data_IF_344856558172
#
_entry.id   IF_344856558172
#
_cell.length_a   1.000
_cell.length_b   1.000
_cell.length_c   1.000
_cell.angle_alpha   90.00
_cell.angle_beta   90.00
_cell.angle_gamma   90.00
#
_symmetry.space_group_name_H-M   'P 1'
#
loop_
_entity.id
_entity.type
_entity.pdbx_description
1 polymer ?
#
# COMPACT_ATOMS: atom_id res chain seq x y z
N UNK A 1 50.25 58.87 38.33
CA UNK A 1 50.08 59.46 37.46
C UNK A 1 49.37 59.86 36.39
N UNK A 2 48.30 59.90 36.34
CA UNK A 2 47.51 61.19 35.75
C UNK A 2 46.31 61.26 35.15
N UNK A 3 45.20 61.25 35.82
CA UNK A 3 44.08 62.26 35.34
C UNK A 3 44.27 62.29 33.80
N UNK A 4 42.88 62.40 33.53
CA UNK A 4 41.63 63.28 33.79
C UNK A 4 40.61 62.87 32.60
N UNK A 5 39.68 62.77 33.16
CA UNK A 5 38.25 63.81 32.85
C UNK A 5 37.53 64.16 31.17
N UNK A 6 36.96 63.91 30.69
CA UNK A 6 35.35 65.08 30.39
C UNK A 6 34.12 64.06 29.91
N UNK A 7 33.59 63.84 30.44
CA UNK A 7 31.93 64.57 30.54
C UNK A 7 31.84 65.07 29.11
N UNK A 8 30.50 64.27 28.34
CA UNK A 8 29.96 65.57 27.49
C UNK A 8 28.55 64.64 26.95
N UNK A 9 27.23 65.25 27.59
CA UNK A 9 26.04 65.20 27.19
C UNK A 9 25.72 63.96 26.00
N UNK A 10 24.43 63.54 26.86
CA UNK A 10 23.07 62.74 26.26
C UNK A 10 22.94 63.84 25.05
N UNK A 11 22.21 63.06 24.14
CA UNK A 11 21.60 63.75 23.52
C UNK A 11 19.92 62.39 23.45
N UNK A 12 19.09 63.13 24.21
CA UNK A 12 17.57 62.32 24.01
C UNK A 12 17.36 62.13 23.03
N UNK A 13 17.40 60.97 21.98
CA UNK A 13 16.12 61.10 20.79
C UNK A 13 14.92 60.22 21.00
N UNK A 14 13.52 60.43 20.95
CA UNK A 14 12.61 59.71 21.69
C UNK A 14 12.17 58.50 20.69
N UNK A 15 12.39 57.54 21.21
CA UNK A 15 11.75 56.48 20.61
C UNK A 15 10.55 56.28 20.23
N UNK A 16 10.03 56.41 18.59
CA UNK A 16 9.55 56.12 18.53
C UNK A 16 8.60 54.82 18.61
N UNK A 17 7.16 54.88 19.02
CA UNK A 17 6.45 53.87 19.62
C UNK A 17 6.47 53.37 18.24
N UNK A 18 6.78 52.12 17.20
CA UNK A 18 6.62 51.16 16.76
C UNK A 18 4.80 50.68 16.96
N UNK A 19 3.67 50.82 15.84
CA UNK A 19 2.75 50.47 16.78
C UNK A 19 2.32 48.75 16.31
N UNK A 20 1.67 48.16 17.39
CA UNK A 20 1.89 46.83 17.18
C UNK A 20 0.88 46.03 16.12
N UNK A 21 0.44 46.94 15.39
CA UNK A 21 -0.20 46.88 14.00
C UNK A 21 0.60 45.90 12.72
N UNK A 22 1.94 46.66 13.05
CA UNK A 22 3.18 46.66 11.88
C UNK A 22 3.46 45.10 12.08
N UNK A 23 3.81 44.78 13.06
CA UNK A 23 4.39 42.98 13.16
C UNK A 23 3.77 41.94 12.97
N UNK A 24 2.11 42.41 12.66
CA UNK A 24 1.55 41.28 12.58
C UNK A 24 1.14 41.29 11.00
N UNK A 25 1.59 42.26 10.03
CA UNK A 25 0.94 42.36 8.78
C UNK A 25 2.69 41.58 8.10
N UNK A 26 3.54 42.15 8.91
CA UNK A 26 4.70 41.18 8.11
C UNK A 26 4.99 39.96 7.80
N UNK A 27 4.37 39.05 9.21
CA UNK A 27 4.39 37.71 9.18
C UNK A 27 3.48 37.05 8.13
N UNK A 28 2.17 37.83 7.62
CA UNK A 28 1.25 37.29 7.05
C UNK A 28 1.46 37.26 5.24
N UNK A 29 2.54 38.21 4.76
CA UNK A 29 3.26 38.48 3.65
C UNK A 29 3.88 37.38 3.06
N UNK A 30 4.83 36.74 4.16
CA UNK A 30 5.57 35.23 3.93
C UNK A 30 4.74 34.29 3.60
N UNK A 31 3.37 33.89 4.12
CA UNK A 31 2.60 32.61 4.03
C UNK A 31 2.55 32.05 2.76
N UNK A 32 1.86 33.34 1.54
CA UNK A 32 1.90 32.44 0.20
C UNK A 32 3.01 32.14 -0.66
N UNK A 33 4.13 33.08 -0.05
CA UNK A 33 5.84 32.48 -0.86
C UNK A 33 5.90 31.43 -0.29
N UNK A 34 5.74 30.79 1.00
CA UNK A 34 5.85 29.61 1.49
C UNK A 34 5.17 28.63 1.50
N UNK A 35 3.55 28.68 0.71
CA UNK A 35 3.26 27.61 0.41
C UNK A 35 3.32 27.08 -0.84
N UNK A 36 3.62 28.42 -2.05
CA UNK A 36 3.91 27.87 -3.07
C UNK A 36 5.73 27.50 -2.79
N UNK A 37 6.67 27.81 -2.30
CA UNK A 37 8.08 27.21 -2.03
C UNK A 37 7.83 25.61 -1.89
N UNK A 38 6.52 25.79 -0.77
CA UNK A 38 6.56 23.80 -0.45
C UNK A 38 6.01 23.09 -1.22
N UNK A 39 4.75 23.69 -2.32
CA UNK A 39 4.43 23.38 -3.54
C UNK A 39 5.08 22.31 -4.71
N UNK A 40 6.08 23.13 -4.34
CA UNK A 40 6.81 23.37 -5.73
C UNK A 40 7.92 22.33 -5.40
N UNK A 41 8.07 22.62 -3.97
CA UNK A 41 9.83 21.36 -3.66
C UNK A 41 8.15 19.80 -3.85
N UNK A 42 7.55 19.46 -2.98
CA UNK A 42 6.97 18.67 -2.86
C UNK A 42 6.18 17.87 -4.09
N UNK A 43 6.09 19.04 -5.35
CA UNK A 43 4.80 18.60 -6.41
C UNK A 43 3.81 18.80 -6.26
N UNK A 44 3.08 19.15 -5.64
CA UNK A 44 1.92 19.26 -4.87
C UNK A 44 1.16 20.62 -5.41
N UNK A 45 0.26 20.39 -6.55
CA UNK A 45 -1.14 21.87 -7.18
C UNK A 45 -1.22 22.44 -5.81
N UNK A 46 -0.53 23.80 -5.82
CA UNK A 46 -1.05 24.91 -5.24
C UNK A 46 -2.59 25.28 -5.02
N UNK A 47 -3.45 25.17 -5.81
CA UNK A 47 -4.48 25.13 -6.59
C UNK A 47 -5.07 24.49 -5.12
N UNK A 48 -5.18 22.69 -5.39
CA UNK A 48 -5.84 21.51 -4.48
C UNK A 48 -5.35 21.83 -2.80
N UNK A 49 -4.26 22.56 -2.37
CA UNK A 49 -3.95 23.13 -1.33
C UNK A 49 -5.06 24.04 -0.98
N UNK A 50 -5.29 25.33 -1.57
CA UNK A 50 -6.21 26.21 -1.40
C UNK A 50 -7.63 25.78 -1.14
N UNK A 51 -7.85 25.39 -2.28
CA UNK A 51 -9.15 24.78 -2.05
C UNK A 51 -9.94 24.09 -0.45
N UNK A 52 -8.34 23.34 -0.07
CA UNK A 52 -8.67 22.51 1.36
C UNK A 52 -8.42 22.87 2.37
N UNK A 53 -7.39 24.16 1.98
CA UNK A 53 -7.95 25.28 2.94
C UNK A 53 -9.00 25.68 3.23
N UNK A 54 -9.72 26.61 2.14
CA UNK A 54 -10.79 27.17 1.98
C UNK A 54 -11.68 26.70 2.86
N UNK A 55 -11.97 25.12 2.53
CA UNK A 55 -12.84 24.04 2.71
C UNK A 55 -13.19 23.92 4.31
N UNK A 56 -11.30 23.67 4.80
CA UNK A 56 -11.44 23.79 6.67
C UNK A 56 -11.34 24.63 7.13
N UNK A 57 -11.30 26.09 6.54
CA UNK A 57 -11.78 27.28 7.27
C UNK A 57 -13.25 27.44 7.24
N UNK A 58 -13.98 27.35 6.25
CA UNK A 58 -15.84 27.18 5.75
C UNK A 58 -16.18 25.68 7.19
N UNK A 59 -15.83 25.48 7.51
CA UNK A 59 -16.05 23.71 8.14
C UNK A 59 -15.94 24.34 9.74
N UNK A 60 -14.33 24.95 9.73
CA UNK A 60 -14.37 25.57 11.26
C UNK A 60 -15.33 26.76 11.84
N UNK A 61 -15.27 27.32 10.69
CA UNK A 61 -16.11 28.97 10.66
C UNK A 61 -17.71 28.59 10.85
N UNK A 62 -18.43 27.71 10.75
CA UNK A 62 -19.29 26.75 10.79
C UNK A 62 -19.85 26.13 12.25
N UNK A 63 -18.68 25.58 12.72
CA UNK A 63 -18.45 24.69 13.81
C UNK A 63 -18.78 25.77 15.04
N UNK A 64 -17.86 27.11 14.67
CA UNK A 64 -17.87 27.61 15.83
C UNK A 64 -18.87 29.04 15.82
N UNK A 65 -19.38 29.51 14.55
CA UNK A 65 -20.39 30.31 14.12
C UNK A 65 -21.55 30.54 13.55
N UNK A 66 -21.39 29.15 12.85
CA UNK A 66 -22.86 28.98 11.93
C UNK A 66 -23.72 28.03 12.89
N UNK A 67 -24.53 27.98 11.89
CA UNK A 67 -25.85 26.93 12.31
C UNK A 67 -26.16 25.86 11.74
N UNK A 68 -26.95 25.21 12.40
CA UNK A 68 -26.45 23.47 11.78
C UNK A 68 -27.66 23.82 10.37
N UNK A 69 -27.36 23.24 9.57
CA UNK A 69 -27.43 23.24 8.30
C UNK A 69 -27.24 24.23 6.89
N UNK A 70 -26.42 25.16 7.54
CA UNK A 70 -25.91 26.63 6.72
C UNK A 70 -24.79 25.78 5.56
N UNK A 71 -24.75 26.67 4.62
CA UNK A 71 -23.45 25.77 3.58
C UNK A 71 -22.92 27.35 3.78
N UNK A 72 -21.46 27.46 4.08
CA UNK A 72 -20.17 27.95 4.28
C UNK A 72 -18.94 27.83 3.32
N UNK A 73 -18.91 29.09 2.52
CA UNK A 73 -17.47 28.73 1.51
C UNK A 73 -16.54 30.20 1.87
N UNK A 74 -15.40 29.78 2.26
CA UNK A 74 -14.46 30.56 2.92
C UNK A 74 -13.81 30.97 1.44
N UNK A 75 -13.41 32.44 0.84
CA UNK A 75 -12.09 32.38 0.01
C UNK A 75 -11.11 33.12 0.78
N UNK A 76 -9.90 32.32 0.49
CA UNK A 76 -8.58 32.70 1.64
C UNK A 76 -7.98 33.64 0.56
N UNK A 77 -6.93 34.78 0.55
CA UNK A 77 -6.27 35.59 -0.16
C UNK A 77 -4.90 35.39 0.36
N UNK A 78 -4.50 34.62 -0.85
CA UNK A 78 -2.66 34.40 -0.49
C UNK A 78 -1.97 35.33 -0.09
N UNK A 79 -2.18 36.62 -0.92
CA UNK A 79 -1.46 37.70 -0.75
C UNK A 79 -1.53 38.60 1.13
N UNK A 80 -2.75 39.00 1.67
CA UNK A 80 -3.02 39.70 2.40
C UNK A 80 -2.97 38.05 3.92
N UNK A 81 -3.39 37.35 3.93
CA UNK A 81 -3.72 35.43 4.62
C UNK A 81 -4.59 35.87 5.22
N UNK A 82 -5.75 37.03 4.32
CA UNK A 82 -7.13 37.44 5.13
C UNK A 82 -8.25 36.18 4.37
N UNK A 83 -9.39 36.23 5.65
CA UNK A 83 -10.45 35.14 4.58
C UNK A 83 -11.56 35.60 4.94
N UNK A 84 -12.14 35.71 3.32
CA UNK A 84 -13.64 36.33 3.53
C UNK A 84 -14.40 35.09 3.83
N UNK A 85 -15.75 35.30 4.27
CA UNK A 85 -16.65 33.83 4.63
C UNK A 85 -17.67 34.09 3.47
N UNK A 86 -18.64 33.78 3.23
CA UNK A 86 -19.87 33.70 2.49
C UNK A 86 -20.85 32.24 3.02
N UNK A 87 -21.95 33.05 3.08
CA UNK A 87 -22.85 32.16 3.26
C UNK A 87 -23.88 31.61 2.13
N UNK A 88 -23.41 30.30 1.43
CA UNK A 88 -24.05 30.16 0.09
C UNK A 88 -25.66 29.58 0.33
N UNK A 89 -26.69 30.37 -0.27
CA UNK A 89 -28.05 29.58 -0.51
C UNK A 89 -28.20 28.90 -2.10
N UNK A 90 -28.73 27.90 -2.04
CA UNK A 90 -29.90 27.77 -3.45
C UNK A 90 -30.66 28.80 -3.99
N UNK A 91 -31.17 29.19 -4.65
CA UNK A 91 -32.66 29.32 -5.08
C UNK A 91 -33.45 28.38 -5.53
N UNK A 92 -34.30 28.09 -4.57
CA UNK A 92 -35.05 26.83 -5.03
C UNK A 92 -36.83 26.78 -5.24
N UNK A 93 -37.64 26.31 -5.69
CA UNK A 93 -38.80 26.43 -5.39
C UNK A 93 -39.35 24.73 -5.19
N UNK A 94 -41.21 24.83 -5.23
CA UNK A 94 -41.95 23.42 -5.39
C UNK A 94 -41.30 22.16 -5.75
N UNK A 95 -40.22 22.32 -7.10
CA UNK A 95 -39.86 21.25 -7.56
C UNK A 95 -38.76 20.45 -7.58
N UNK A 96 -38.25 21.59 -6.91
CA UNK A 96 -36.49 21.13 -5.98
C UNK A 96 -36.61 20.87 -4.56
N UNK A 97 -37.28 21.46 -3.85
CA UNK A 97 -37.58 20.89 -2.23
C UNK A 97 -38.83 21.03 -2.08
N UNK A 98 -39.38 20.23 -1.01
CA UNK A 98 -40.67 19.95 -0.78
C UNK A 98 -40.41 21.11 0.77
N UNK A 99 -41.62 21.79 0.71
CA UNK A 99 -42.27 23.60 1.50
C UNK A 99 -43.31 22.56 2.28
N UNK A 100 -42.85 22.11 3.95
CA UNK A 100 -43.94 21.45 4.57
C UNK A 100 -43.56 22.59 5.59
N UNK A 101 -44.82 23.16 5.94
CA UNK A 101 -45.71 23.95 7.41
C UNK A 101 -45.00 22.93 8.77
N UNK A 102 -44.73 24.16 9.26
CA UNK A 102 -44.62 23.56 10.78
C UNK A 102 -45.29 22.80 11.24
N UNK A 103 -47.03 23.21 11.34
CA UNK A 103 -47.90 22.17 11.61
C UNK A 103 -47.86 20.66 10.60
N UNK A 104 -47.68 20.70 10.14
CA UNK A 104 -47.67 19.42 8.98
C UNK A 104 -46.72 18.66 9.64
N UNK A 105 -45.69 19.72 9.92
CA UNK A 105 -44.22 18.68 11.02
C UNK A 105 -44.59 18.03 12.20
N UNK A 106 -45.53 18.73 13.00
CA UNK A 106 -46.27 18.54 14.27
C UNK A 106 -46.58 17.28 14.04
N UNK A 107 -47.85 16.93 13.21
CA UNK A 107 -48.85 16.10 12.75
C UNK A 107 -48.24 14.88 12.10
N UNK A 108 -46.97 14.84 11.57
CA UNK A 108 -46.27 13.73 11.49
C UNK A 108 -45.59 13.36 12.39
N UNK A 109 -44.49 14.47 13.37
CA UNK A 109 -43.96 13.80 14.71
C UNK A 109 -45.00 12.95 15.53
N UNK A 110 -46.29 13.93 15.85
CA UNK A 110 -47.67 13.04 16.40
C UNK A 110 -47.59 12.03 15.84
N UNK A 111 -47.54 11.15 14.82
CA UNK A 111 -48.36 10.24 13.40
C UNK A 111 -47.35 8.98 14.54
N UNK A 112 -46.15 9.68 14.36
CA UNK A 112 -44.83 8.64 14.29
C UNK A 112 -44.75 8.33 15.60
N UNK A 113 -45.26 9.17 16.71
CA UNK A 113 -45.29 8.56 18.60
C UNK A 113 -46.04 7.91 18.59
N UNK A 114 -47.05 7.80 17.37
CA UNK A 114 -48.14 6.53 17.77
C UNK A 114 -48.18 4.89 17.22
N UNK A 115 -47.15 5.37 15.72
CA UNK A 115 -47.10 3.98 15.33
C UNK A 115 -45.65 3.52 15.97
N UNK A 116 -45.65 3.87 17.28
CA UNK A 116 -44.43 3.25 18.21
C UNK A 116 -43.22 3.05 17.63
N UNK A 117 -42.30 4.39 17.99
CA UNK A 117 -40.87 4.27 17.41
C UNK A 117 -40.05 3.00 17.84
N UNK A 118 -39.74 2.61 16.21
CA UNK A 118 -37.91 2.00 16.41
C UNK A 118 -37.41 2.51 16.56
N UNK A 119 -35.91 3.09 17.03
CA UNK A 119 -34.89 3.73 16.94
C UNK A 119 -34.00 3.13 15.86
N UNK A 120 -34.71 3.59 14.41
CA UNK A 120 -33.71 3.96 13.11
C UNK A 120 -32.82 4.81 12.86
N UNK A 121 -31.64 4.77 13.90
CA UNK A 121 -30.06 4.96 13.33
C UNK A 121 -29.55 4.49 11.99
N UNK A 122 -30.15 4.57 11.12
CA UNK A 122 -29.25 3.73 9.91
C UNK A 122 -29.67 4.46 8.75
N UNK A 123 -28.60 5.82 8.51
CA UNK A 123 -27.97 6.04 7.18
C UNK A 123 -28.02 5.11 6.36
N UNK A 124 -28.83 4.21 5.55
CA UNK A 124 -28.43 3.24 4.17
C UNK A 124 -29.69 2.27 4.08
N UNK A 125 -30.24 2.25 3.25
CA UNK A 125 -30.54 1.93 1.79
C UNK A 125 -31.85 2.79 1.41
N UNK A 126 -31.69 3.65 1.03
CA UNK A 126 -33.77 4.13 -0.16
C UNK A 126 -33.15 3.01 -0.93
N UNK A 127 -34.94 1.88 -0.64
CA UNK A 127 -34.96 1.46 -1.96
C UNK A 127 -35.38 2.24 -2.78
N UNK A 128 -35.30 2.04 -4.85
CA UNK A 128 -35.09 2.45 -5.84
C UNK A 128 -36.81 2.29 -5.70
N UNK A 129 -37.79 3.94 -5.73
CA UNK A 129 -38.43 4.09 -6.43
C UNK A 129 -39.61 4.88 -5.03
N UNK A 130 -38.89 6.11 -5.61
CA UNK A 130 -39.59 7.42 -5.56
C UNK A 130 -38.49 8.58 -4.97
N UNK A 131 -38.48 9.25 -5.76
CA UNK A 131 -37.19 10.63 -5.55
C UNK A 131 -37.73 11.52 -4.48
N UNK A 132 -38.18 11.36 -3.40
CA UNK A 132 -38.55 11.87 -2.29
C UNK A 132 -37.06 13.60 -2.82
N UNK A 133 -38.19 14.83 -2.67
CA UNK A 133 -37.55 15.97 -2.86
C UNK A 133 -36.79 16.36 -1.39
N UNK A 134 -35.66 16.56 -1.40
CA UNK A 134 -34.81 17.14 0.09
C UNK A 134 -36.16 18.41 0.45
N UNK A 135 -36.10 18.75 2.10
CA UNK A 135 -36.62 19.66 2.67
C UNK A 135 -36.43 21.21 2.01
N UNK A 136 -37.49 21.87 2.02
CA UNK A 136 -36.57 23.37 1.81
C UNK A 136 -36.01 23.89 3.29
N UNK A 137 -34.91 23.90 3.52
CA UNK A 137 -34.07 24.68 4.87
C UNK A 137 -33.64 26.25 4.50
N UNK A 138 -34.31 27.31 5.44
CA UNK A 138 -34.43 28.76 5.21
C UNK A 138 -33.14 28.87 5.56
N UNK A 139 -31.67 28.37 6.17
CA UNK A 139 -30.23 28.19 6.40
C UNK A 139 -29.71 27.93 5.59
N UNK A 140 -29.95 26.98 3.90
CA UNK A 140 -29.03 26.79 2.73
C UNK A 140 -30.02 27.34 1.41
N UNK A 141 -31.49 27.22 1.77
CA UNK A 141 -32.40 27.27 0.56
C UNK A 141 -33.12 29.28 0.22
N UNK A 142 -32.92 29.57 -0.62
CA UNK A 142 -33.63 31.01 -0.64
C UNK A 142 -35.03 30.65 -1.80
N UNK A 143 -36.20 30.82 -1.20
CA UNK A 143 -37.43 31.21 -2.12
C UNK A 143 -37.24 32.37 -3.59
N UNK A 144 -37.47 32.07 -4.72
CA UNK A 144 -37.51 33.20 -5.73
C UNK A 144 -37.65 34.07 -5.68
N UNK A 145 -39.02 35.03 -4.07
CA UNK A 145 -39.45 35.80 -4.00
C UNK A 145 -38.30 36.55 -3.44
N UNK A 146 -37.83 36.18 -2.37
CA UNK A 146 -36.37 36.75 -1.55
C UNK A 146 -34.95 36.39 -2.40
N UNK A 147 -34.92 35.27 -3.45
CA UNK A 147 -33.84 35.77 -4.17
C UNK A 147 -33.49 37.21 -5.20
N UNK A 148 -34.99 37.29 -5.59
CA UNK A 148 -35.01 38.68 -6.40
C UNK A 148 -35.01 40.08 -5.61
N UNK A 149 -35.33 39.85 -4.30
CA UNK A 149 -35.13 40.96 -3.30
C UNK A 149 -33.71 41.24 -3.58
N UNK A 150 -32.66 40.54 -3.54
CA UNK A 150 -31.34 40.64 -3.55
C UNK A 150 -30.43 40.86 -4.85
N UNK A 151 -30.73 39.54 -5.70
CA UNK A 151 -30.66 39.62 -7.61
C UNK A 151 -31.76 39.60 -8.27
N UNK A 152 -32.30 40.90 -8.68
CA UNK A 152 -33.18 41.08 -10.02
C UNK A 152 -33.49 40.25 -10.98
N UNK A 153 -32.06 39.41 -11.25
CA UNK A 153 -32.25 38.47 -12.57
C UNK A 153 -32.10 37.00 -11.83
N UNK A 154 -32.27 36.84 -10.71
CA UNK A 154 -32.38 35.73 -10.25
C UNK A 154 -33.29 34.22 -10.87
N UNK A 155 -32.60 33.25 -11.15
CA UNK A 155 -33.41 31.92 -11.45
C UNK A 155 -33.34 30.74 -10.46
N UNK A 156 -34.22 30.21 -10.72
CA UNK A 156 -34.58 28.51 -9.70
C UNK A 156 -32.85 28.12 -10.55
N UNK A 157 -32.17 27.60 -8.79
CA UNK A 157 -31.02 26.63 -9.27
C UNK A 157 -29.83 27.71 -8.86
N UNK A 158 -29.91 29.21 -9.11
CA UNK A 158 -29.05 29.89 -8.82
C UNK A 158 -28.63 29.95 -7.47
N UNK A 159 -27.14 30.17 -7.48
CA UNK A 159 -26.49 30.10 -6.08
C UNK A 159 -26.24 31.79 -5.41
N UNK A 160 -26.91 32.19 -4.40
CA UNK A 160 -26.73 33.51 -3.71
C UNK A 160 -25.65 33.46 -2.75
N UNK A 161 -24.57 34.17 -2.75
CA UNK A 161 -23.61 34.00 -1.91
C UNK A 161 -23.56 35.59 -0.79
N UNK A 162 -23.46 35.66 0.43
CA UNK A 162 -24.03 36.81 1.11
C UNK A 162 -22.71 36.34 2.22
N UNK A 163 -21.81 37.95 2.10
CA UNK A 163 -20.93 38.00 2.78
C UNK A 163 -21.28 38.04 4.49
N UNK A 164 -20.58 37.64 5.20
CA UNK A 164 -20.47 37.15 6.74
C UNK A 164 -19.64 38.15 6.96
N UNK A 165 -20.02 39.12 8.63
CA UNK A 165 -18.95 40.15 9.21
C UNK A 165 -17.44 39.09 9.40
N UNK A 166 -16.34 38.89 8.83
CA UNK A 166 -15.34 38.79 9.62
C UNK A 166 -14.98 39.38 10.93
N UNK A 167 -14.97 37.95 11.68
CA UNK A 167 -14.60 38.73 13.21
C UNK A 167 -13.35 38.84 13.53
N UNK A 168 -12.62 40.07 14.36
CA UNK A 168 -11.68 40.04 14.50
C UNK A 168 -10.51 39.16 14.67
N UNK A 169 -10.94 38.33 15.81
CA UNK A 169 -10.05 37.44 16.18
C UNK A 169 -10.03 35.91 15.54
N UNK A 170 -10.71 35.77 14.45
CA UNK A 170 -10.38 34.72 13.80
C UNK A 170 -9.49 34.27 12.67
N UNK A 171 -8.52 35.40 12.19
CA UNK A 171 -7.23 35.25 11.86
C UNK A 171 -5.92 34.22 12.59
N UNK A 172 -5.92 34.29 13.53
CA UNK A 172 -5.27 33.40 14.43
C UNK A 172 -6.09 31.66 14.21
N UNK A 173 -7.29 31.91 14.33
CA UNK A 173 -7.98 30.36 14.32
C UNK A 173 -7.62 29.58 12.86
N UNK A 174 -7.87 30.84 11.51
CA UNK A 174 -7.67 30.98 10.32
C UNK A 174 -5.90 30.47 10.29
N UNK A 175 -4.96 31.11 10.47
CA UNK A 175 -3.67 30.95 10.41
C UNK A 175 -3.55 29.19 10.86
N UNK A 176 -3.71 28.79 11.90
CA UNK A 176 -3.33 27.70 12.80
C UNK A 176 -4.43 26.42 11.99
N UNK A 177 -5.44 26.85 11.53
CA UNK A 177 -6.53 25.28 10.51
C UNK A 177 -5.67 25.96 9.32
N UNK A 178 -4.98 26.67 8.95
CA UNK A 178 -4.43 26.95 7.37
C UNK A 178 -3.26 25.77 7.42
N UNK A 179 -1.92 26.32 8.48
CA UNK A 179 -0.94 25.55 8.76
C UNK A 179 -1.32 24.07 9.01
N UNK A 180 -2.15 23.58 9.88
CA UNK A 180 -2.75 22.29 9.77
C UNK A 180 -2.85 21.36 8.67
N UNK A 181 -3.65 21.97 7.81
CA UNK A 181 -4.47 21.37 6.66
C UNK A 181 -3.19 20.95 5.85
N UNK A 182 -1.99 22.21 5.78
CA UNK A 182 -0.91 22.22 4.72
C UNK A 182 -0.22 20.43 5.39
N UNK A 183 -0.08 20.82 6.62
CA UNK A 183 0.82 19.87 7.25
C UNK A 183 0.37 18.20 6.82
N UNK A 184 -0.92 18.29 6.94
CA UNK A 184 -1.59 17.07 6.54
C UNK A 184 -1.74 16.90 4.69
N UNK A 185 -1.47 17.55 3.99
CA UNK A 185 -1.84 17.46 2.80
C UNK A 185 -0.34 17.14 2.15
N UNK A 186 0.82 18.11 3.02
CA UNK A 186 2.20 17.48 2.69
C UNK A 186 2.19 15.83 3.10
N UNK A 187 1.55 15.19 4.55
CA UNK A 187 1.85 13.76 4.46
C UNK A 187 0.89 12.97 3.70
N UNK A 188 -0.38 13.60 3.32
CA UNK A 188 -0.74 13.03 2.51
C UNK A 188 -0.09 12.97 0.78
N UNK A 189 0.39 13.71 0.02
CA UNK A 189 1.45 14.09 -0.88
C UNK A 189 2.62 12.52 -0.86
N UNK A 190 2.81 12.90 0.20
CA UNK A 190 4.24 12.29 0.83
C UNK A 190 4.22 10.54 0.70
N UNK A 191 2.81 10.17 1.17
CA UNK A 191 2.45 8.98 1.32
C UNK A 191 2.45 8.74 0.01
N UNK A 192 1.31 9.33 -0.73
CA UNK A 192 1.11 8.85 -2.37
C UNK A 192 2.23 8.80 -3.30
N UNK A 193 3.12 9.46 -2.68
CA UNK A 193 4.41 9.43 -3.66
C UNK A 193 5.59 8.75 -2.85
N UNK A 194 5.53 7.98 -1.65
CA UNK A 194 6.38 6.56 -0.89
C UNK A 194 5.31 5.48 -1.76
N UNK A 195 4.04 5.45 -2.00
CA UNK A 195 2.93 4.17 -2.46
C UNK A 195 3.39 4.09 -3.86
N UNK A 196 3.12 4.89 -4.69
CA UNK A 196 3.79 4.72 -5.96
C UNK A 196 5.41 4.42 -6.07
N UNK A 197 5.92 5.15 -5.38
CA UNK A 197 7.79 4.31 -5.47
C UNK A 197 7.52 3.09 -5.08
N UNK A 198 7.10 2.37 -4.30
CA UNK A 198 7.00 1.32 -3.59
C UNK A 198 6.45 0.23 -4.79
N UNK A 199 5.09 0.91 -5.32
CA UNK A 199 4.13 0.02 -5.81
C UNK A 199 5.05 -0.54 -7.61
N UNK A 200 5.58 0.84 -8.19
CA UNK A 200 6.53 0.28 -9.09
C UNK A 200 7.46 -0.86 -8.50
N UNK A 201 8.04 -0.87 -7.50
CA UNK A 201 9.13 -1.50 -7.10
C UNK A 201 8.23 -3.01 -6.42
N UNK A 202 7.28 -3.63 -6.50
CA UNK A 202 6.46 -4.67 -6.08
C UNK A 202 6.70 -5.84 -7.14
N UNK A 203 7.11 -6.79 -6.91
CA UNK A 203 7.86 -7.70 -7.59
C UNK A 203 9.42 -7.61 -7.85
N UNK A 204 10.29 -6.70 -6.60
CA UNK A 204 11.59 -6.67 -7.11
C UNK A 204 12.12 -7.00 -5.22
N UNK A 205 13.56 -7.32 -5.31
CA UNK A 205 14.08 -7.79 -4.27
C UNK A 205 15.16 -6.38 -3.83
N UNK A 206 15.00 -6.19 -2.62
CA UNK A 206 15.62 -4.92 -2.08
C UNK A 206 16.17 -5.15 -0.86
N UNK A 207 17.12 -4.62 -0.32
CA UNK A 207 17.67 -4.60 1.00
C UNK A 207 17.35 -3.72 1.84
N UNK A 208 17.00 -4.04 3.01
CA UNK A 208 16.48 -3.00 4.40
C UNK A 208 17.51 -3.83 5.13
N UNK A 209 17.19 -3.31 6.08
CA UNK A 209 17.65 -3.08 7.81
C UNK A 209 16.64 -3.57 8.91
N UNK A 210 16.48 -4.90 9.52
CA UNK A 210 15.25 -5.25 10.77
C UNK A 210 15.60 -4.08 11.63
N UNK A 211 14.54 -3.26 11.48
CA UNK A 211 14.36 -2.09 12.58
C UNK A 211 14.02 -2.70 13.80
N UNK A 212 12.59 -3.75 14.02
CA UNK A 212 12.10 -3.75 15.12
C UNK A 212 11.18 -5.30 14.76
N UNK A 213 11.03 -5.94 16.05
CA UNK A 213 10.46 -7.27 16.28
C UNK A 213 9.01 -7.34 16.58
N UNK A 214 7.80 -7.32 16.40
CA UNK A 214 6.38 -7.37 17.37
C UNK A 214 6.39 -8.61 17.29
N UNK A 215 6.10 -9.59 17.97
CA UNK A 215 5.78 -11.20 18.18
C UNK A 215 6.26 -11.44 17.54
N UNK A 216 5.70 -11.92 16.17
CA UNK A 216 6.31 -13.05 14.79
C UNK A 216 6.77 -12.16 13.99
N UNK A 217 5.84 -11.07 13.89
CA UNK A 217 6.20 -10.11 12.62
C UNK A 217 7.51 -9.36 12.63
N UNK A 218 8.59 -9.19 11.88
CA UNK A 218 9.41 -8.81 11.42
C UNK A 218 9.39 -7.29 10.99
N UNK A 219 9.87 -6.20 11.63
CA UNK A 219 9.81 -5.04 10.45
C UNK A 219 10.80 -4.65 10.21
N UNK A 220 11.07 -4.28 8.72
CA UNK A 220 11.85 -4.24 7.85
C UNK A 220 12.26 -2.91 7.66
N UNK A 221 13.48 -1.54 7.83
CA UNK A 221 13.63 -0.19 6.81
C UNK A 221 14.12 -0.29 5.70
N UNK A 222 13.50 -0.31 4.76
CA UNK A 222 13.89 0.00 3.28
C UNK A 222 14.36 1.08 3.24
N UNK A 223 14.20 2.25 4.48
CA UNK A 223 14.96 3.73 3.56
C UNK A 223 13.91 4.54 4.04
N UNK A 224 13.16 4.90 3.02
CA UNK A 224 11.85 5.55 3.06
C UNK A 224 10.25 5.28 3.46
N UNK A 225 10.11 3.78 3.63
CA UNK A 225 9.02 3.37 4.44
C UNK A 225 9.83 1.85 5.05
N UNK A 226 8.58 1.21 6.05
CA UNK A 226 8.67 -0.23 7.00
C UNK A 226 7.70 -0.66 6.03
N UNK A 227 8.58 -1.61 5.75
CA UNK A 227 7.91 -3.26 5.30
C UNK A 227 7.79 -4.07 6.40
N UNK A 228 6.49 -5.35 6.16
CA UNK A 228 6.24 -6.25 7.18
C UNK A 228 6.42 -7.35 6.58
N UNK A 229 7.46 -8.18 7.07
CA UNK A 229 7.45 -9.92 6.87
C UNK A 229 7.00 -10.69 7.92
N UNK A 230 5.96 -10.82 7.68
CA UNK A 230 4.75 -11.74 8.25
C UNK A 230 5.12 -13.00 8.42
N UNK A 231 4.91 -13.99 9.92
CA UNK A 231 5.43 -15.68 10.15
C UNK A 231 5.29 -16.22 8.65
N UNK A 232 4.17 -16.24 7.96
CA UNK A 232 4.07 -17.31 6.72
C UNK A 232 5.09 -16.50 5.48
N UNK A 233 5.72 -15.57 5.96
CA UNK A 233 6.82 -15.02 4.90
C UNK A 233 8.42 -15.12 5.34
N UNK A 234 8.26 -15.85 6.39
CA UNK A 234 9.87 -15.63 6.74
C UNK A 234 10.21 -17.18 6.45
N UNK A 235 11.36 -18.09 6.30
CA UNK A 235 12.15 -18.66 6.42
C UNK A 235 11.88 -19.51 7.69
N UNK A 236 11.43 -20.59 8.28
CA UNK A 236 11.69 -21.28 9.66
C UNK A 236 12.96 -21.44 10.04
N UNK A 237 14.11 -21.01 9.35
CA UNK A 237 15.70 -21.82 9.82
C UNK A 237 16.61 -20.33 9.91
N UNK A 238 15.79 -19.41 9.13
CA UNK A 238 16.31 -18.04 9.52
C UNK A 238 16.07 -17.21 10.79
N UNK A 239 16.79 -16.45 11.24
CA UNK A 239 17.05 -16.04 12.42
C UNK A 239 16.89 -14.04 12.29
N UNK A 240 16.68 -13.33 12.42
CA UNK A 240 16.38 -12.12 11.93
C UNK A 240 16.95 -11.41 13.36
N UNK A 241 17.20 -10.57 13.71
CA UNK A 241 18.42 -9.69 14.51
C UNK A 241 18.37 -8.28 14.59
N UNK A 242 17.85 -7.44 15.02
CA UNK A 242 18.12 -5.74 14.97
C UNK A 242 19.07 -5.68 14.58
N UNK A 243 18.90 -4.61 13.44
CA UNK A 243 20.01 -4.02 12.87
C UNK A 243 20.43 -5.34 11.71
N UNK A 244 20.20 -6.27 11.65
CA UNK A 244 20.77 -7.04 10.60
C UNK A 244 19.96 -7.01 9.00
N UNK A 245 20.96 -6.65 7.99
CA UNK A 245 20.58 -6.21 6.77
C UNK A 245 20.70 -7.39 6.30
N UNK A 246 19.35 -7.56 5.78
CA UNK A 246 18.17 -8.73 4.56
C UNK A 246 18.29 -8.34 3.22
N UNK A 247 18.10 -8.92 2.50
CA UNK A 247 17.19 -8.66 1.27
C UNK A 247 15.98 -9.39 1.27
N UNK A 248 14.84 -8.76 0.88
CA UNK A 248 13.23 -9.43 0.88
C UNK A 248 12.65 -8.66 -0.61
N UNK A 249 12.29 -9.47 -0.75
CA UNK A 249 11.24 -9.43 -1.85
C UNK A 249 10.12 -8.59 -1.55
N UNK A 250 9.74 -7.48 -2.44
CA UNK A 250 8.48 -6.88 -2.29
C UNK A 250 7.48 -7.79 -2.50
N UNK A 251 6.19 -8.80 -1.95
CA UNK A 251 4.93 -9.26 -2.62
C UNK A 251 4.17 -8.55 -2.64
N UNK A 252 3.50 -7.54 -1.61
CA UNK A 252 2.71 -6.29 -2.03
C UNK A 252 2.58 -5.04 -1.62
N UNK A 253 2.10 -4.36 -2.33
CA UNK A 253 2.09 -3.17 -1.86
C UNK A 253 0.42 -2.45 -2.20
N UNK A 254 -0.07 -1.79 -0.76
CA UNK A 254 -1.33 -2.04 -0.08
C UNK A 254 -1.05 -0.37 0.10
N UNK A 255 -2.35 0.63 0.05
CA UNK A 255 -2.21 1.88 0.05
C UNK A 255 -2.93 1.74 1.55
N UNK A 256 -2.30 2.74 2.49
CA UNK A 256 -3.26 2.63 3.87
C UNK A 256 -3.02 3.72 4.55
N UNK A 257 -3.90 4.38 5.61
CA UNK A 257 -4.54 5.51 6.20
C UNK A 257 -3.30 5.81 7.09
N UNK A 258 -1.99 5.36 7.52
CA UNK A 258 -0.80 5.36 8.08
C UNK A 258 0.45 5.79 7.13
N UNK A 259 0.46 5.35 5.65
CA UNK A 259 1.48 5.13 4.59
C UNK A 259 0.74 3.73 4.06
N UNK A 260 1.99 3.41 3.10
CA UNK A 260 1.77 2.38 2.41
C UNK A 260 2.48 1.26 2.90
N UNK A 261 1.38 0.02 3.04
CA UNK A 261 1.52 -1.53 3.16
C UNK A 261 2.30 -1.64 3.03
N UNK A 262 3.49 -2.59 2.75
CA UNK A 262 4.52 -3.15 2.54
C UNK A 262 4.61 -4.23 2.95
N UNK A 263 4.17 -5.58 2.12
CA UNK A 263 4.20 -6.82 2.81
C UNK A 263 5.54 -7.41 1.91
N UNK A 264 6.35 -8.02 3.03
CA UNK A 264 7.74 -8.26 2.15
C UNK A 264 7.60 -9.95 2.37
N UNK A 265 8.44 -10.30 1.81
CA UNK A 265 8.34 -11.95 1.62
C UNK A 265 10.07 -12.42 1.43
N UNK A 266 10.39 -13.53 1.51
CA UNK A 266 11.47 -14.56 2.06
C UNK A 266 10.96 -15.68 1.55
N UNK A 267 9.81 -16.32 1.35
CA UNK A 267 9.54 -17.30 0.84
C UNK A 267 9.13 -18.02 -0.41
N UNK A 268 8.74 -16.45 -1.33
CA UNK A 268 8.24 -16.45 -2.55
C UNK A 268 9.07 -17.31 -3.48
N UNK A 269 8.67 -17.89 -4.85
CA UNK A 269 9.78 -18.01 -5.79
C UNK A 269 10.15 -17.51 -6.46
N UNK A 270 9.65 -16.19 -6.69
CA UNK A 270 10.23 -15.07 -7.58
C UNK A 270 10.91 -14.70 -6.95
N UNK A 271 11.62 -14.58 -5.73
CA UNK A 271 12.86 -14.04 -4.77
C UNK A 271 13.93 -15.02 -5.82
N UNK A 272 14.06 -15.93 -5.54
CA UNK A 272 15.03 -16.98 -6.48
C UNK A 272 15.21 -16.12 -7.93
N UNK A 273 14.09 -16.09 -8.22
CA UNK A 273 14.38 -15.41 -9.77
C UNK A 273 15.12 -14.10 -9.94
N UNK A 274 14.77 -13.40 -9.10
CA UNK A 274 15.46 -11.82 -8.96
C UNK A 274 17.05 -12.37 -8.43
N UNK A 275 16.79 -12.06 -7.49
CA UNK A 275 18.32 -12.89 -7.01
C UNK A 275 19.42 -13.39 -7.71
N UNK A 276 19.06 -14.83 -9.01
CA UNK A 276 19.74 -15.13 -9.94
C UNK A 276 19.76 -13.56 -10.97
N UNK A 277 18.77 -13.11 -11.79
CA UNK A 277 18.98 -11.80 -12.27
C UNK A 277 19.94 -10.60 -11.80
N UNK A 278 20.21 -10.79 -10.69
CA UNK A 278 21.47 -10.06 -10.06
C UNK A 278 22.88 -10.27 -9.95
N UNK A 279 22.84 -11.64 -9.82
CA UNK A 279 24.42 -12.21 -9.85
C UNK A 279 24.29 -12.59 -11.20
N UNK A 280 23.66 -13.09 -12.15
CA UNK A 280 24.02 -13.69 -13.54
C UNK A 280 23.62 -12.95 -14.43
N UNK A 281 24.98 -12.22 -15.35
CA UNK A 281 24.62 -10.92 -16.43
C UNK A 281 24.23 -11.93 -17.85
N UNK A 282 24.01 -12.86 -17.70
CA UNK A 282 22.88 -13.75 -19.19
C UNK A 282 21.93 -14.13 -18.36
N UNK A 283 21.00 -14.05 -17.36
CA UNK A 283 19.55 -13.63 -17.29
C UNK A 283 19.53 -12.71 -17.52
N UNK A 284 20.03 -11.55 -16.96
CA UNK A 284 19.86 -9.90 -16.64
C UNK A 284 19.84 -9.92 -18.42
N UNK A 285 20.94 -10.44 -19.45
CA UNK A 285 20.19 -9.91 -20.19
C UNK A 285 19.35 -10.65 -21.42
N UNK A 286 18.77 -11.89 -20.77
CA UNK A 286 17.56 -12.64 -20.94
C UNK A 286 18.05 -13.35 -22.42
N UNK A 287 19.42 -13.74 -22.58
CA UNK A 287 20.13 -14.96 -23.45
C UNK A 287 19.61 -16.08 -22.17
N UNK A 288 19.81 -16.51 -21.33
CA UNK A 288 19.52 -17.22 -20.45
C UNK A 288 18.27 -17.20 -19.41
N UNK A 289 16.84 -17.71 -19.90
CA UNK A 289 16.05 -17.72 -19.03
C UNK A 289 15.77 -19.04 -18.07
N UNK A 290 15.06 -18.84 -16.63
CA UNK A 290 14.41 -19.54 -15.62
C UNK A 290 13.01 -19.44 -16.50
N UNK A 291 12.96 -21.05 -16.74
CA UNK A 291 11.25 -21.48 -17.44
C UNK A 291 10.59 -22.22 -16.11
N UNK A 292 11.68 -22.16 -15.06
CA UNK A 292 10.31 -23.04 -13.57
C UNK A 292 11.43 -22.86 -12.32
N UNK A 293 10.12 -22.40 -11.61
CA UNK A 293 10.95 -22.61 -10.10
C UNK A 293 10.10 -23.30 -9.02
N UNK A 294 10.80 -24.63 -8.78
CA UNK A 294 10.33 -25.37 -8.02
C UNK A 294 10.75 -25.09 -6.27
N UNK A 295 10.16 -24.79 -5.41
CA UNK A 295 11.23 -24.22 -4.17
C UNK A 295 10.39 -25.00 -2.82
N UNK A 296 10.93 -25.20 -2.17
CA UNK A 296 11.33 -25.48 -0.43
C UNK A 296 11.86 -24.52 0.66
N UNK A 297 11.24 -23.97 0.83
CA UNK A 297 12.17 -22.04 1.42
C UNK A 297 12.83 -22.79 2.81
N UNK A 298 14.29 -22.25 3.00
CA UNK A 298 15.07 -22.46 3.96
C UNK A 298 15.43 -24.09 3.62
N UNK A 299 15.05 -24.80 2.61
CA UNK A 299 15.42 -26.38 2.63
C UNK A 299 16.40 -26.65 1.21
N UNK A 300 15.38 -26.49 0.30
CA UNK A 300 15.99 -26.87 -1.12
C UNK A 300 15.25 -26.14 -2.19
N UNK A 301 15.93 -25.73 -3.31
CA UNK A 301 15.24 -25.13 -4.99
C UNK A 301 16.01 -25.89 -5.76
N UNK A 302 14.71 -26.30 -6.58
CA UNK A 302 14.85 -26.62 -8.04
C UNK A 302 14.66 -25.54 -9.39
N UNK A 303 15.64 -24.93 -10.04
CA UNK A 303 15.29 -23.91 -11.29
C UNK A 303 15.34 -24.87 -12.10
N UNK A 304 14.56 -24.42 -13.82
CA UNK A 304 14.85 -24.99 -14.55
C UNK A 304 15.42 -23.66 -15.50
N UNK A 305 16.55 -23.91 -16.48
CA UNK A 305 16.94 -23.42 -17.00
C UNK A 305 16.92 -23.62 -18.53
N UNK A 306 17.40 -22.66 -19.33
CA UNK A 306 17.55 -22.37 -20.93
C UNK A 306 17.82 -21.63 -21.61
N UNK A 307 18.58 -21.73 -22.74
CA UNK A 307 19.47 -20.65 -23.49
C UNK A 307 18.37 -20.70 -24.40
N UNK A 308 18.34 -19.18 -24.78
CA UNK A 308 17.84 -18.82 -25.80
C UNK A 308 18.45 -18.25 -27.51
N UNK A 309 20.12 -18.33 -27.08
CA UNK A 309 21.05 -18.88 -28.10
C UNK A 309 21.82 -19.69 -28.20
N UNK A 310 22.14 -20.43 -29.13
CA UNK A 310 22.81 -21.46 -29.50
C UNK A 310 24.16 -21.20 -28.92
N UNK A 311 24.85 -22.02 -28.59
CA UNK A 311 26.13 -21.97 -27.60
C UNK A 311 26.76 -21.77 -26.45
N UNK A 312 25.45 -21.07 -25.55
CA UNK A 312 25.71 -20.85 -24.69
C UNK A 312 25.22 -21.99 -23.64
N UNK A 313 26.02 -22.20 -22.71
CA UNK A 313 25.52 -23.03 -21.18
C UNK A 313 25.32 -22.63 -20.19
N UNK A 314 23.96 -22.63 -20.44
CA UNK A 314 22.58 -21.99 -19.49
C UNK A 314 22.96 -22.45 -17.89
N UNK A 315 23.24 -23.73 -17.57
CA UNK A 315 23.73 -24.27 -16.07
C UNK A 315 25.30 -23.60 -15.64
N UNK A 316 26.10 -23.80 -17.01
CA UNK A 316 27.36 -23.06 -16.70
C UNK A 316 27.44 -21.54 -15.85
N UNK A 317 26.42 -20.83 -16.87
CA UNK A 317 26.10 -19.18 -16.60
C UNK A 317 25.70 -19.00 -15.42
N UNK A 318 24.53 -20.09 -14.66
CA UNK A 318 24.29 -19.94 -13.39
C UNK A 318 25.22 -20.45 -12.65
N UNK A 319 26.03 -21.45 -12.59
CA UNK A 319 27.01 -22.27 -11.89
C UNK A 319 28.01 -20.79 -11.19
N UNK A 320 28.34 -20.54 -12.62
CA UNK A 320 29.34 -19.50 -12.47
C UNK A 320 31.13 -20.68 -12.11
N UNK A 321 31.71 -19.35 -12.00
CA UNK A 321 33.96 -20.20 -12.40
C UNK A 321 33.51 -20.91 -10.87
N UNK A 322 33.58 -22.13 -10.52
CA UNK A 322 33.57 -23.07 -9.53
C UNK A 322 32.75 -22.85 -8.47
N UNK A 323 31.36 -22.71 -8.95
CA UNK A 323 30.18 -22.12 -8.33
C UNK A 323 30.26 -20.87 -7.58
N UNK A 324 30.85 -19.70 -8.43
CA UNK A 324 31.03 -18.78 -7.36
C UNK A 324 29.33 -17.61 -7.38
N UNK A 325 28.92 -17.62 -8.72
CA UNK A 325 27.32 -17.14 -8.22
C UNK A 325 26.30 -17.67 -7.63
N UNK A 326 26.36 -19.14 -8.02
CA UNK A 326 25.18 -19.94 -7.25
C UNK A 326 25.50 -19.82 -5.89
N UNK A 327 26.66 -19.71 -5.36
CA UNK A 327 27.25 -20.29 -4.25
C UNK A 327 26.71 -18.68 -3.42
N UNK A 328 26.82 -17.67 -3.89
CA UNK A 328 26.44 -16.09 -3.88
C UNK A 328 24.89 -16.15 -3.19
N UNK A 329 24.02 -16.80 -4.48
CA UNK A 329 22.47 -16.79 -3.83
C UNK A 329 22.54 -17.73 -2.79
N UNK A 330 22.94 -18.89 -2.61
CA UNK A 330 23.19 -20.06 -1.37
C UNK A 330 23.04 -19.09 -0.17
N UNK A 331 23.95 -17.95 -0.19
CA UNK A 331 24.23 -17.37 0.88
C UNK A 331 23.63 -16.30 1.71
N UNK A 332 23.05 -15.64 0.22
CA UNK A 332 21.97 -15.02 0.75
C UNK A 332 20.53 -15.39 1.25
N UNK A 333 20.65 -16.74 0.94
CA UNK A 333 19.15 -17.11 1.49
C UNK A 333 19.44 -18.11 2.68
N UNK A 334 20.67 -18.19 3.21
CA UNK A 334 20.86 -18.82 4.09
C UNK A 334 21.23 -20.46 4.06
N UNK A 335 21.63 -20.66 3.19
CA UNK A 335 21.90 -21.49 3.02
C UNK A 335 21.47 -22.90 2.16
N UNK A 336 20.11 -22.73 1.71
CA UNK A 336 19.34 -22.93 0.74
C UNK A 336 19.89 -23.35 -0.71
N UNK A 337 19.83 -25.04 -0.77
CA UNK A 337 20.23 -25.90 -1.45
C UNK A 337 19.53 -25.42 -2.77
N UNK A 338 20.52 -25.19 -3.97
CA UNK A 338 20.10 -25.13 -5.26
C UNK A 338 20.32 -25.94 -6.26
N UNK A 339 19.10 -26.27 -7.20
CA UNK A 339 19.59 -27.29 -7.79
C UNK A 339 19.16 -27.25 -9.31
N UNK A 340 20.28 -26.75 -10.12
CA UNK A 340 20.10 -26.27 -11.37
C UNK A 340 19.32 -26.91 -12.59
N UNK A 341 18.81 -26.93 -13.69
CA UNK A 341 18.49 -28.10 -14.29
C UNK A 341 18.33 -27.56 -15.61
N UNK A 342 18.55 -28.37 -16.21
CA UNK A 342 18.19 -28.14 -18.10
C UNK A 342 16.85 -28.35 -18.44
N UNK A 343 15.77 -26.87 -18.61
CA UNK A 343 14.96 -27.16 -19.34
C UNK A 343 14.63 -28.09 -20.60
N UNK A 344 13.68 -28.68 -21.05
CA UNK A 344 14.05 -29.28 -22.00
C UNK A 344 12.68 -29.38 -22.70
N UNK A 345 11.92 -29.23 -24.00
CA UNK A 345 10.86 -29.59 -24.69
C UNK A 345 10.18 -31.02 -24.23
N UNK A 346 10.83 -32.09 -24.44
CA UNK A 346 10.95 -33.29 -24.17
C UNK A 346 10.32 -33.42 -22.93
N UNK A 347 9.53 -33.79 -22.23
CA UNK A 347 8.97 -33.65 -20.96
C UNK A 347 9.76 -35.27 -20.37
N UNK A 348 9.91 -36.54 -21.00
CA UNK A 348 10.31 -37.45 -20.58
C UNK A 348 11.99 -37.07 -20.22
N UNK A 349 12.32 -35.95 -21.03
CA UNK A 349 13.92 -35.56 -20.60
C UNK A 349 13.84 -34.37 -19.61
N UNK A 350 12.96 -33.91 -19.56
CA UNK A 350 13.08 -32.86 -18.20
C UNK A 350 12.60 -33.84 -17.01
N UNK A 351 11.72 -34.45 -17.00
CA UNK A 351 11.65 -35.19 -15.89
C UNK A 351 12.60 -36.02 -15.29
N UNK A 352 13.43 -36.69 -16.37
CA UNK A 352 14.88 -36.85 -16.05
C UNK A 352 15.58 -36.34 -15.03
N UNK A 353 15.82 -34.91 -15.94
CA UNK A 353 16.73 -33.58 -15.49
C UNK A 353 16.30 -33.57 -14.16
N UNK A 354 15.01 -32.65 -13.84
CA UNK A 354 14.55 -32.50 -12.44
C UNK A 354 14.82 -33.71 -11.22
N UNK A 355 15.07 -35.02 -11.65
CA UNK A 355 15.01 -35.84 -10.41
C UNK A 355 16.96 -35.59 -10.18
N UNK A 356 17.62 -34.74 -11.06
CA UNK A 356 19.00 -34.95 -10.53
C UNK A 356 19.18 -34.72 -9.30
N UNK A 357 20.30 -35.12 -8.01
CA UNK A 357 21.23 -35.83 -8.89
C UNK A 357 21.55 -37.39 -9.18
N UNK A 358 19.90 -38.18 -8.87
CA UNK A 358 19.53 -39.26 -9.07
C UNK A 358 19.89 -39.75 -11.03
N UNK A 359 19.93 -40.79 -11.03
CA UNK A 359 20.66 -41.60 -12.69
C UNK A 359 18.87 -42.05 -12.94
N UNK A 360 18.28 -41.86 -13.74
CA UNK A 360 16.99 -41.99 -14.58
C UNK A 360 17.56 -42.81 -15.81
N UNK A 361 16.99 -44.07 -15.72
CA UNK A 361 17.38 -45.07 -16.68
C UNK A 361 16.09 -45.06 -17.50
N UNK A 362 14.92 -44.81 -17.24
CA UNK A 362 13.49 -44.71 -18.12
C UNK A 362 12.68 -43.49 -17.81
N UNK A 363 11.65 -43.36 -18.58
CA UNK A 363 10.55 -42.67 -18.28
C UNK A 363 9.62 -42.54 -19.20
N UNK A 364 8.28 -43.16 -18.86
CA UNK A 364 7.32 -43.58 -18.99
C UNK A 364 6.16 -42.12 -19.12
N UNK A 365 5.97 -41.69 -19.66
CA UNK A 365 4.77 -40.50 -19.81
C UNK A 365 3.45 -40.87 -20.62
N UNK A 366 2.78 -40.52 -19.52
CA UNK A 366 0.48 -40.89 -19.75
C UNK A 366 0.45 -39.32 -19.88
N UNK A 367 0.70 -38.88 -21.32
CA UNK A 367 0.14 -37.72 -21.45
C UNK A 367 -1.31 -37.06 -21.30
N UNK A 368 -2.57 -38.37 -21.32
CA UNK A 368 -3.66 -37.86 -20.72
C UNK A 368 -4.09 -38.26 -19.34
N UNK A 369 -3.33 -38.61 -18.48
CA UNK A 369 -3.30 -38.69 -17.12
C UNK A 369 -2.58 -37.72 -16.50
N UNK A 370 -1.36 -36.88 -17.06
CA UNK A 370 0.05 -35.95 -16.83
C UNK A 370 0.58 -36.85 -15.14
N UNK A 371 0.44 -37.94 -15.69
CA UNK A 371 1.54 -39.31 -14.61
C UNK A 371 2.76 -39.39 -15.50
N UNK A 372 3.64 -39.85 -14.80
CA UNK A 372 5.57 -40.26 -15.41
C UNK A 372 5.79 -41.03 -14.17
N UNK A 373 5.87 -42.15 -15.01
CA UNK A 373 6.89 -43.69 -14.62
C UNK A 373 8.33 -43.86 -14.62
N UNK A 374 9.15 -43.29 -13.52
CA UNK A 374 10.46 -42.93 -13.88
C UNK A 374 11.03 -44.50 -13.17
N UNK A 375 11.58 -45.52 -13.96
CA UNK A 375 12.91 -45.93 -13.73
C UNK A 375 13.83 -45.48 -13.42
N UNK A 376 14.32 -46.39 -11.65
CA UNK A 376 15.72 -45.92 -11.50
C UNK A 376 16.59 -46.78 -10.98
N UNK A 377 17.83 -47.42 -11.07
CA UNK A 377 18.80 -48.49 -10.11
C UNK A 377 18.40 -48.19 -8.64
N UNK A 378 18.60 -49.56 -8.01
CA UNK A 378 18.02 -49.80 -7.04
C UNK A 378 18.72 -49.07 -5.82
N UNK A 379 20.58 -48.94 -6.25
CA UNK A 379 21.22 -47.88 -5.50
C UNK A 379 20.73 -46.33 -5.59
N UNK A 380 19.81 -46.03 -6.02
CA UNK A 380 19.49 -44.32 -6.90
C UNK A 380 18.09 -44.36 -6.21
N UNK A 381 17.50 -45.10 -6.13
CA UNK A 381 16.03 -45.21 -5.60
C UNK A 381 15.80 -44.28 -4.24
N UNK A 382 16.72 -44.09 -3.30
CA UNK A 382 16.42 -43.49 -1.99
C UNK A 382 16.91 -41.97 -2.62
N UNK A 383 17.85 -41.69 -3.42
CA UNK A 383 18.35 -40.22 -4.18
C UNK A 383 17.23 -39.51 -4.83
N UNK A 384 16.38 -40.58 -5.40
CA UNK A 384 15.51 -40.55 -6.29
C UNK A 384 14.86 -39.53 -5.73
N UNK A 385 14.01 -40.28 -4.74
CA UNK A 385 12.74 -40.62 -3.84
C UNK A 385 13.55 -38.56 -2.88
N UNK A 386 14.77 -38.69 -2.16
CA UNK A 386 14.91 -37.84 -1.50
C UNK A 386 14.54 -37.96 0.03
N UNK A 387 14.96 -37.35 1.08
CA UNK A 387 14.91 -37.34 2.59
C UNK A 387 13.09 -36.71 2.51
N UNK A 388 12.61 -37.51 2.89
CA UNK A 388 10.93 -37.51 3.15
C UNK A 388 10.51 -37.15 1.49
N UNK A 389 10.75 -38.02 0.61
CA UNK A 389 10.19 -37.14 -0.88
C UNK A 389 10.55 -36.11 -1.23
N UNK A 390 11.48 -35.28 -0.90
CA UNK A 390 11.73 -33.87 -0.82
C UNK A 390 12.14 -33.65 -2.50
N UNK A 391 13.19 -34.59 -3.34
CA UNK A 391 13.57 -34.41 -4.24
C UNK A 391 12.05 -34.72 -5.30
N UNK A 392 11.69 -35.88 -5.47
CA UNK A 392 10.51 -35.90 -6.32
C UNK A 392 9.11 -35.25 -6.01
N UNK A 393 8.94 -34.55 -4.91
CA UNK A 393 7.51 -33.40 -5.01
C UNK A 393 8.59 -32.43 -5.48
N UNK A 394 9.34 -31.91 -5.39
CA UNK A 394 10.35 -30.80 -6.32
C UNK A 394 10.24 -30.91 -7.69
N UNK A 395 10.60 -32.01 -7.90
CA UNK A 395 10.48 -32.49 -9.47
C UNK A 395 9.08 -32.36 -9.80
N UNK A 396 8.19 -32.90 -9.03
CA UNK A 396 6.86 -33.16 -9.46
C UNK A 396 6.05 -31.47 -9.81
N UNK A 397 6.44 -30.60 -8.86
CA UNK A 397 6.18 -29.41 -9.15
C UNK A 397 6.64 -28.45 -9.49
N UNK A 398 8.12 -28.61 -10.02
CA UNK A 398 8.92 -28.19 -11.29
C UNK A 398 8.34 -28.54 -12.46
N UNK A 399 7.79 -29.52 -13.06
CA UNK A 399 7.12 -30.56 -13.80
C UNK A 399 6.08 -30.06 -14.42
N UNK A 400 5.26 -30.22 -13.13
CA UNK A 400 4.09 -29.41 -13.14
C UNK A 400 3.27 -31.31 -13.63
N UNK A 401 3.97 -32.26 -13.12
CA UNK A 401 3.61 -33.74 -13.59
C UNK A 401 3.65 -35.02 -12.26
N UNK A 402 2.97 -35.86 -12.09
CA UNK A 402 2.64 -36.39 -10.92
C UNK A 402 3.90 -37.29 -11.55
N UNK A 403 4.86 -37.96 -10.68
CA UNK A 403 6.02 -38.76 -10.78
C UNK A 403 6.30 -40.14 -9.52
N UNK A 404 6.12 -41.03 -10.07
CA UNK A 404 6.31 -42.20 -9.61
C UNK A 404 6.91 -42.92 -9.59
N UNK A 405 8.02 -43.37 -9.14
CA UNK A 405 9.56 -43.62 -8.85
C UNK A 405 9.48 -45.32 -8.58
N UNK A 406 10.08 -46.36 -9.88
CA UNK A 406 10.10 -47.66 -9.41
C UNK A 406 11.45 -47.62 -9.17
N UNK A 407 12.52 -48.63 -8.33
CA UNK A 407 13.61 -49.34 -8.10
C UNK A 407 13.76 -50.31 -9.38
N UNK A 408 14.86 -50.33 -10.10
CA UNK A 408 14.79 -51.61 -11.26
C UNK A 408 16.13 -52.05 -10.47
N UNK A 409 15.97 -54.09 -10.28
CA UNK A 409 17.51 -54.31 -9.93
C UNK A 409 17.99 -54.56 -11.00
N UNK A 410 19.19 -55.07 -11.42
CA UNK A 410 20.15 -55.15 -12.39
C UNK A 410 19.68 -56.74 -13.48
N UNK A 411 18.76 -57.29 -12.53
CA UNK A 411 18.53 -58.36 -13.21
C UNK A 411 16.88 -58.28 -13.86
N UNK A 412 15.68 -57.17 -13.69
CA UNK A 412 14.81 -57.26 -14.24
C UNK A 412 13.75 -57.78 -13.85
N UNK A 413 13.64 -57.16 -12.41
CA UNK A 413 12.84 -57.96 -11.80
C UNK A 413 12.11 -56.33 -11.23
N UNK A 414 10.74 -55.97 -11.41
CA UNK A 414 10.49 -54.37 -10.94
C UNK A 414 10.40 -54.64 -9.16
N UNK A 415 10.37 -53.75 -8.55
CA UNK A 415 10.19 -53.63 -7.17
C UNK A 415 9.29 -52.41 -6.69
N UNK A 416 7.70 -52.60 -7.00
CA UNK A 416 7.05 -51.34 -6.16
C UNK A 416 7.84 -50.71 -5.01
N UNK A 417 8.21 -49.36 -4.66
CA UNK A 417 8.00 -48.75 -3.90
C UNK A 417 6.82 -47.49 -4.23
N UNK A 418 5.67 -47.31 -3.89
CA UNK A 418 4.55 -46.43 -4.09
C UNK A 418 5.49 -45.57 -2.83
N UNK A 419 5.37 -44.32 -3.51
CA UNK A 419 5.65 -42.87 -2.75
C UNK A 419 4.83 -41.78 -3.23
N UNK A 420 3.69 -41.99 -2.70
CA UNK A 420 2.52 -41.07 -3.37
C UNK A 420 2.79 -39.68 -2.60
N UNK A 421 2.88 -38.93 -2.79
CA UNK A 421 3.23 -37.52 -2.82
C UNK A 421 1.11 -37.05 -2.68
N UNK A 422 1.14 -37.64 -1.06
CA UNK A 422 -0.31 -36.78 -0.83
C UNK A 422 -0.20 -35.41 -0.80
N UNK A 423 -1.40 -34.93 -1.42
CA UNK A 423 -1.79 -33.27 -1.59
C UNK A 423 -2.41 -33.39 -0.03
N UNK A 424 -1.76 -33.14 0.88
CA UNK A 424 -2.54 -32.41 2.36
C UNK A 424 -2.99 -31.21 1.85
N UNK A 425 -4.38 -31.41 1.05
CA UNK A 425 -5.03 -30.32 1.53
C UNK A 425 -5.36 -29.82 2.55
N UNK A 426 -5.13 -28.39 2.97
CA UNK A 426 -5.35 -27.78 4.67
C UNK A 426 -7.02 -28.07 4.67
N UNK A 427 -7.41 -29.24 5.62
CA UNK A 427 -9.13 -29.26 6.31
C UNK A 427 -8.68 -28.44 7.71
N UNK A 428 -9.85 -27.58 7.51
CA UNK A 428 -9.58 -26.64 8.88
C UNK A 428 -9.83 -27.26 10.02
N UNK A 429 -9.67 -27.01 10.82
CA UNK A 429 -9.50 -27.59 12.28
C UNK A 429 -10.57 -26.30 13.18
N UNK A 430 -11.21 -26.54 13.20
CA UNK A 430 -12.34 -25.86 14.20
C UNK A 430 -11.98 -26.05 15.23
N UNK A 431 -11.59 -24.75 16.07
CA UNK A 431 -11.52 -25.18 17.21
C UNK A 431 -12.50 -24.79 17.89
N UNK A 432 -13.30 -26.38 18.66
CA UNK A 432 -14.02 -26.63 20.02
C UNK A 432 -13.16 -25.60 21.39
N UNK A 433 -14.31 -24.86 22.22
CA UNK A 433 -13.15 -23.97 23.44
C UNK A 433 -13.53 -24.85 24.70
N UNK A 434 -12.67 -25.23 24.92
CA UNK A 434 -12.78 -26.15 26.82
C UNK A 434 -14.25 -25.14 27.35
N UNK A 435 -15.19 -25.72 28.24
CA UNK A 435 -16.05 -25.45 28.93
C UNK A 435 -15.06 -25.65 30.18
N UNK A 436 -15.51 -24.40 31.14
CA UNK A 436 -15.04 -24.45 32.82
C UNK A 436 -15.77 -25.34 33.15
N UNK A 437 -14.94 -26.41 34.39
CA UNK A 437 -15.45 -26.73 35.51
C UNK A 437 -14.46 -26.43 36.52
#
# INVERSE_FOLDING_TARGET
>A
MDRSDQSGLSKFMPKKKTSKTDETQSHLGDFGSAISALCDEKGISKEKVIETIEAALAAAYKKDYGKKGQNIRAVFNEKSGDTKFFLVKEVVDETLREFVTEEELAERAAQREMEGGKDESSYAEASADEEKLARFNPERDLTVEEAKEMKKDAKIGDVIEIELESKQDYGRVAAQTAKQVIIQRIREAERDSMFDEYKDKEGEVVSGVVQRIEGRNVFIDLGKSIGVLFPSEQVERENYRIGQRVKVYIAKVESGSKGPGITLSRVHPQMIQKLFELEVPEIFAGTVEIKGIAREAGERTKIAVASSEEGIDPIGSCVGQKGTRVQAVIDELGGEKIDIILWNESIAKFIAAALSPAKVLKVDVNESTQEATVSVPEDQLSLAIGKRGQNVRLAAKLTGWKIDILGVKAAGEEVEASGEAADENDGESKEEAPEEK
#
